data_IF_619696124940
#
_entry.id   IF_619696124940
#
_cell.length_a   1.000
_cell.length_b   1.000
_cell.length_c   1.000
_cell.angle_alpha   90.00
_cell.angle_beta   90.00
_cell.angle_gamma   90.00
#
_symmetry.space_group_name_H-M   'P 1'
#
loop_
_entity.id
_entity.type
_entity.pdbx_description
1 polymer ?
#
# COMPACT_ATOMS: atom_id res chain seq x y z
N UNK A 1 18.77 -13.14 14.96
CA UNK A 1 18.24 -12.68 16.17
C UNK A 1 19.60 -11.99 17.00
N UNK A 2 19.97 -12.86 17.73
CA UNK A 2 21.29 -12.80 18.79
C UNK A 2 22.19 -11.81 18.00
N UNK A 3 22.71 -12.47 17.00
CA UNK A 3 23.74 -11.91 16.75
C UNK A 3 23.37 -10.41 16.16
N UNK A 4 22.32 -9.89 15.65
CA UNK A 4 21.69 -9.06 15.17
C UNK A 4 21.83 -7.67 16.47
N UNK A 5 21.00 -8.57 17.74
CA UNK A 5 21.38 -7.71 18.72
C UNK A 5 22.40 -7.39 19.28
N UNK A 6 23.48 -8.21 19.13
CA UNK A 6 24.84 -7.65 19.14
C UNK A 6 25.41 -6.78 18.49
N UNK A 7 25.09 -6.51 17.13
CA UNK A 7 25.70 -5.97 16.34
C UNK A 7 24.69 -4.26 16.16
N UNK A 8 23.57 -4.03 17.12
CA UNK A 8 23.13 -2.72 17.20
C UNK A 8 23.28 -2.55 18.57
N UNK A 9 23.47 -3.57 19.62
CA UNK A 9 24.75 -2.79 20.78
C UNK A 9 26.00 -2.21 20.74
N UNK A 10 26.18 -3.23 19.93
CA UNK A 10 27.97 -2.38 19.11
C UNK A 10 27.97 -0.77 18.95
N UNK A 11 26.65 -1.00 18.02
CA UNK A 11 26.65 0.42 17.20
C UNK A 11 26.78 1.36 18.04
N UNK A 12 25.71 1.26 19.27
CA UNK A 12 25.25 2.13 20.16
C UNK A 12 26.17 2.26 21.35
N UNK A 13 27.11 1.58 21.58
CA UNK A 13 28.03 1.81 23.05
C UNK A 13 28.94 3.05 22.43
N UNK A 14 29.22 3.56 20.96
CA UNK A 14 29.94 4.79 21.28
C UNK A 14 28.63 5.73 21.24
N UNK A 15 27.54 5.85 21.73
CA UNK A 15 26.52 6.94 21.49
C UNK A 15 26.04 7.89 20.38
N UNK A 16 25.78 7.48 19.15
CA UNK A 16 25.57 7.82 18.20
C UNK A 16 24.54 8.52 17.79
N UNK A 17 24.66 10.14 16.93
CA UNK A 17 23.73 10.36 17.39
C UNK A 17 22.54 10.04 15.87
N UNK A 18 23.12 9.30 15.03
CA UNK A 18 22.03 8.33 13.67
C UNK A 18 22.70 6.91 13.96
N UNK A 19 21.92 5.86 13.93
CA UNK A 19 21.57 4.96 13.70
C UNK A 19 21.46 4.44 12.10
N UNK A 20 22.54 4.15 10.82
CA UNK A 20 22.02 3.00 9.98
C UNK A 20 22.13 1.89 9.88
N UNK A 21 21.18 1.13 9.66
CA UNK A 21 20.51 -0.11 9.67
C UNK A 21 19.94 -0.38 7.78
N UNK A 22 20.88 -1.05 7.57
CA UNK A 22 20.90 -2.05 6.15
C UNK A 22 20.37 -2.80 6.34
N UNK A 23 18.61 -3.65 5.73
CA UNK A 23 18.55 -4.61 5.48
C UNK A 23 18.15 -5.64 7.03
N UNK A 24 18.25 -4.69 8.45
CA UNK A 24 18.31 -5.30 9.50
C UNK A 24 17.72 -7.18 10.05
N UNK A 25 16.90 -7.24 9.20
CA UNK A 25 15.91 -7.80 9.21
C UNK A 25 15.69 -9.37 8.40
N UNK A 26 16.58 -8.67 7.23
CA UNK A 26 15.79 -9.67 5.96
C UNK A 26 16.76 -11.43 5.81
N UNK A 27 17.11 -11.38 6.68
CA UNK A 27 17.50 -12.74 6.94
C UNK A 27 17.29 -13.40 7.56
N UNK A 28 15.85 -12.75 8.46
CA UNK A 28 15.04 -13.42 9.75
C UNK A 28 13.69 -13.95 9.26
N UNK A 29 13.25 -15.19 9.98
CA UNK A 29 12.18 -15.88 10.10
C UNK A 29 11.01 -14.86 10.30
N UNK A 30 10.02 -14.94 9.86
CA UNK A 30 8.85 -13.94 9.88
C UNK A 30 8.04 -14.09 11.55
N UNK A 31 8.69 -15.13 12.14
CA UNK A 31 7.99 -14.72 14.26
C UNK A 31 8.89 -13.95 14.16
N UNK A 32 10.61 -14.05 14.22
CA UNK A 32 11.44 -13.16 14.80
C UNK A 32 11.89 -12.25 14.33
N UNK A 33 11.42 -12.03 12.75
CA UNK A 33 11.38 -10.45 12.11
C UNK A 33 10.49 -9.70 12.73
N UNK A 34 9.08 -10.13 13.01
CA UNK A 34 7.92 -9.60 13.75
C UNK A 34 8.14 -9.41 15.38
N UNK A 35 9.35 -9.96 15.94
CA UNK A 35 9.50 -9.97 17.46
C UNK A 35 10.91 -8.54 17.49
N UNK A 36 11.88 -8.82 16.69
CA UNK A 36 12.75 -7.84 16.31
C UNK A 36 12.23 -6.45 15.73
N UNK A 37 11.19 -6.46 15.13
CA UNK A 37 10.65 -5.36 14.79
C UNK A 37 9.90 -4.07 15.95
N UNK A 38 9.39 -5.09 16.56
CA UNK A 38 8.78 -4.20 17.90
C UNK A 38 9.91 -3.75 18.60
N UNK A 39 11.44 -4.97 19.36
CA UNK A 39 12.41 -4.55 20.20
C UNK A 39 13.41 -3.26 19.27
N UNK A 40 13.23 -3.26 17.72
CA UNK A 40 14.00 -2.16 17.47
C UNK A 40 13.20 -0.96 17.76
N UNK A 41 12.00 -1.10 17.57
CA UNK A 41 11.02 0.27 17.89
C UNK A 41 11.64 0.70 19.20
N UNK A 42 11.37 -0.03 20.19
CA UNK A 42 11.36 -0.10 21.85
C UNK A 42 12.79 0.48 22.04
N UNK A 43 14.00 -0.08 21.22
CA UNK A 43 15.09 0.80 21.64
C UNK A 43 15.38 2.00 21.20
N UNK A 44 14.71 2.06 20.05
CA UNK A 44 14.65 4.08 18.94
C UNK A 44 13.97 5.08 20.12
N UNK A 45 13.37 4.23 20.31
CA UNK A 45 12.27 5.05 21.39
C UNK A 45 12.99 5.68 22.58
N UNK A 46 13.91 4.68 23.17
CA UNK A 46 14.34 4.54 24.79
C UNK A 46 15.95 5.12 24.46
N UNK A 47 16.72 4.92 23.51
CA UNK A 47 17.96 5.57 23.03
C UNK A 47 17.69 7.17 22.68
N UNK A 48 16.61 7.71 21.79
CA UNK A 48 16.33 9.03 21.06
C UNK A 48 16.94 9.47 20.49
N UNK A 49 17.58 8.53 19.50
CA UNK A 49 18.08 9.08 18.33
C UNK A 49 17.88 8.41 16.87
N UNK A 50 18.32 9.26 15.83
CA UNK A 50 17.80 8.94 14.61
C UNK A 50 18.24 7.61 14.25
N UNK A 51 17.36 7.02 13.66
CA UNK A 51 17.80 5.83 12.84
C UNK A 51 17.24 5.59 11.40
N UNK A 52 18.20 5.85 10.65
CA UNK A 52 17.79 5.10 9.18
C UNK A 52 17.77 3.48 8.87
N UNK A 53 16.72 3.58 8.38
CA UNK A 53 16.12 2.35 8.29
C UNK A 53 16.10 1.48 6.80
N UNK A 54 16.92 0.78 6.07
CA UNK A 54 17.08 0.39 4.96
C UNK A 54 16.24 -1.05 4.83
N UNK A 55 15.28 -1.24 3.74
CA UNK A 55 14.97 -2.23 3.50
C UNK A 55 14.14 -2.30 2.44
N UNK A 56 13.81 -3.45 1.74
CA UNK A 56 12.97 -3.94 0.40
C UNK A 56 11.33 -4.51 1.45
N UNK A 57 11.23 -4.32 2.48
CA UNK A 57 9.77 -5.05 2.61
C UNK A 57 9.14 -3.55 3.23
N UNK A 58 7.97 -4.02 2.74
CA UNK A 58 7.08 -2.54 2.63
C UNK A 58 6.39 -2.40 3.89
N UNK A 59 6.15 -3.68 4.86
CA UNK A 59 5.24 -3.86 5.83
C UNK A 59 6.59 -3.18 7.02
N UNK A 60 7.78 -3.34 6.62
CA UNK A 60 8.61 -3.04 7.77
C UNK A 60 8.46 -1.38 7.41
N UNK A 61 8.78 -0.57 6.04
CA UNK A 61 8.80 0.62 6.07
C UNK A 61 7.45 1.35 6.82
N UNK A 62 6.43 0.77 6.49
CA UNK A 62 5.27 1.44 6.92
C UNK A 62 5.38 1.05 8.30
N UNK A 63 5.17 0.25 9.26
CA UNK A 63 4.83 -0.22 10.31
C UNK A 63 6.29 0.98 11.30
N UNK A 64 7.15 0.25 10.74
CA UNK A 64 8.48 1.33 11.72
C UNK A 64 8.86 2.34 12.01
N UNK A 65 9.04 2.95 10.62
CA UNK A 65 9.16 4.11 10.39
C UNK A 65 8.14 5.59 10.87
N UNK A 66 8.75 6.90 10.97
CA UNK A 66 8.15 8.14 11.40
C UNK A 66 8.15 8.99 9.88
N UNK A 67 9.03 8.23 9.22
CA UNK A 67 9.04 9.34 8.04
C UNK A 67 9.88 7.96 6.89
N UNK A 68 9.36 7.99 5.71
CA UNK A 68 9.16 7.11 4.53
C UNK A 68 9.99 7.54 3.68
N UNK A 69 11.00 7.31 3.10
CA UNK A 69 11.66 7.43 1.51
C UNK A 69 11.59 6.49 0.75
N UNK A 70 10.52 6.46 -0.41
CA UNK A 70 10.43 5.51 -1.80
C UNK A 70 11.81 5.97 -2.74
N UNK A 71 12.96 4.80 -2.61
CA UNK A 71 13.36 5.33 -3.94
C UNK A 71 13.37 3.90 -4.97
N UNK A 72 13.99 4.46 -6.30
CA UNK A 72 13.60 3.92 -7.24
C UNK A 72 14.85 4.43 -8.26
N UNK A 73 15.83 3.48 -8.64
CA UNK A 73 17.27 3.72 -9.58
C UNK A 73 18.06 4.54 -8.92
N UNK A 74 18.53 4.65 -7.39
CA UNK A 74 18.86 6.32 -6.93
C UNK A 74 18.37 7.25 -7.21
N UNK A 75 16.60 7.45 -7.49
CA UNK A 75 16.21 9.15 -7.45
C UNK A 75 15.42 8.63 -6.22
N UNK A 76 14.90 9.86 -5.42
CA UNK A 76 13.70 9.82 -4.93
C UNK A 76 12.83 10.10 -5.35
N UNK A 77 11.54 9.15 -5.20
CA UNK A 77 9.95 9.10 -6.01
C UNK A 77 9.36 9.83 -5.18
N UNK A 78 9.30 9.25 -3.63
CA UNK A 78 8.33 10.05 -2.89
C UNK A 78 8.73 10.13 -1.29
N UNK A 79 8.70 11.36 -0.45
CA UNK A 79 8.73 11.63 0.75
C UNK A 79 7.81 11.87 1.62
N UNK A 80 6.90 10.82 2.85
CA UNK A 80 5.93 11.30 3.62
C UNK A 80 6.04 10.50 4.49
N UNK A 81 4.82 10.87 5.33
CA UNK A 81 4.20 9.79 6.66
C UNK A 81 3.96 8.46 5.70
N UNK A 82 4.27 7.42 6.61
CA UNK A 82 3.69 6.21 5.84
C UNK A 82 1.95 6.03 5.17
N UNK A 83 1.37 6.83 5.78
CA UNK A 83 0.20 7.19 5.66
C UNK A 83 -0.20 7.88 4.46
N UNK A 84 0.60 8.58 4.14
CA UNK A 84 0.78 9.84 3.18
C UNK A 84 1.35 8.88 1.85
N UNK A 85 2.28 8.23 2.34
CA UNK A 85 2.99 7.45 1.35
C UNK A 85 2.29 6.19 0.74
N UNK A 86 1.49 5.49 1.49
CA UNK A 86 0.25 4.61 0.73
C UNK A 86 -0.90 5.09 0.49
N UNK A 87 -1.42 6.31 0.98
CA UNK A 87 -3.17 6.87 0.67
C UNK A 87 -2.92 7.53 -0.12
N UNK A 88 -1.88 8.62 -0.43
CA UNK A 88 -1.56 9.49 -1.87
C UNK A 88 -0.58 9.29 -2.34
N UNK A 89 -0.39 8.19 -3.41
CA UNK A 89 1.43 7.69 -3.86
C UNK A 89 1.41 9.01 -4.73
N UNK A 90 2.68 9.90 -4.75
CA UNK A 90 2.58 10.88 -6.15
C UNK A 90 3.10 10.24 -7.33
N UNK A 91 3.10 8.81 -7.47
CA UNK A 91 3.30 8.62 -8.77
C UNK A 91 3.03 6.72 -9.29
N UNK A 92 2.87 6.48 -10.36
CA UNK A 92 2.44 4.33 -10.35
C UNK A 92 3.34 3.50 -9.86
N UNK A 93 4.97 4.39 -9.92
CA UNK A 93 6.02 3.39 -9.01
C UNK A 93 5.61 3.39 -7.94
N UNK A 94 4.97 4.31 -6.91
CA UNK A 94 5.19 4.06 -5.60
C UNK A 94 4.04 3.52 -5.21
N UNK A 95 2.93 3.86 -5.76
CA UNK A 95 1.38 3.34 -5.49
C UNK A 95 1.67 1.70 -5.71
N UNK A 96 2.29 0.80 -6.86
CA UNK A 96 2.57 -0.55 -6.64
C UNK A 96 3.60 -1.04 -6.22
N UNK A 97 4.61 -0.27 -5.79
CA UNK A 97 5.74 -0.37 -5.09
C UNK A 97 5.38 -0.87 -3.47
N UNK A 98 4.14 0.18 -3.12
CA UNK A 98 4.28 0.12 -1.52
C UNK A 98 2.55 -0.82 -1.18
N UNK A 99 2.31 -1.46 -2.00
CA UNK A 99 1.29 -2.23 -2.19
C UNK A 99 0.15 -2.53 -3.27
N UNK A 100 -0.57 -3.81 -2.78
CA UNK A 100 -1.47 -3.88 -4.38
C UNK A 100 -2.04 -2.80 -4.42
N UNK A 101 -2.58 -2.62 -5.65
CA UNK A 101 -3.30 -1.79 -6.34
C UNK A 101 -3.76 -1.90 -7.13
N UNK A 102 -5.26 -1.29 -8.20
CA UNK A 102 -5.75 -1.29 -8.79
C UNK A 102 -5.37 0.31 -9.68
N UNK A 103 -4.59 0.25 -10.42
CA UNK A 103 -3.74 0.93 -11.43
C UNK A 103 -4.73 1.84 -12.45
N UNK A 104 -5.88 2.48 -12.99
CA UNK A 104 -6.94 2.79 -13.98
C UNK A 104 -6.23 4.22 -14.34
N UNK A 105 -6.39 4.21 -15.49
CA UNK A 105 -6.31 5.09 -16.43
C UNK A 105 -7.34 6.51 -16.58
N UNK A 106 -7.57 7.48 -16.17
CA UNK A 106 -9.21 8.28 -16.16
C UNK A 106 -8.60 9.48 -16.54
N UNK A 107 -9.98 10.29 -16.18
CA UNK A 107 -9.77 11.71 -16.39
C UNK A 107 -9.99 12.76 -15.23
N UNK A 108 -9.76 13.65 -14.65
CA UNK A 108 -10.58 14.63 -13.22
C UNK A 108 -11.13 15.13 -14.54
N UNK A 109 -12.49 15.07 -14.46
CA UNK A 109 -13.33 16.14 -14.89
C UNK A 109 -13.23 17.45 -14.34
N UNK A 110 -13.42 17.26 -12.62
CA UNK A 110 -13.12 18.57 -12.30
C UNK A 110 -12.93 18.76 -10.65
N UNK A 111 -12.40 19.60 -9.74
CA UNK A 111 -12.59 18.84 -8.51
C UNK A 111 -13.40 18.04 -8.39
N UNK A 112 -13.36 17.05 -7.10
CA UNK A 112 -13.64 15.78 -6.83
C UNK A 112 -14.70 15.23 -8.02
N UNK A 113 -14.44 15.55 -8.72
CA UNK A 113 -15.06 14.27 -9.88
C UNK A 113 -14.13 13.89 -11.01
N UNK A 114 -13.83 12.55 -10.77
CA UNK A 114 -13.23 11.22 -11.77
C UNK A 114 -14.28 10.91 -12.42
N UNK A 115 -13.44 10.73 -13.72
CA UNK A 115 -14.51 9.68 -14.74
C UNK A 115 -13.18 8.41 -14.90
N UNK A 116 -13.68 7.06 -15.00
CA UNK A 116 -12.78 6.14 -16.01
C UNK A 116 -13.76 5.01 -15.96
N UNK A 117 -13.54 4.14 -16.56
CA UNK A 117 -14.33 2.81 -17.27
C UNK A 117 -15.73 3.30 -17.67
N UNK A 118 -15.64 4.36 -18.26
CA UNK A 118 -17.09 4.89 -18.93
C UNK A 118 -18.13 5.54 -17.77
N UNK A 119 -17.88 5.74 -16.23
CA UNK A 119 -18.35 6.30 -15.44
C UNK A 119 -17.93 7.17 -14.85
N UNK A 120 -18.63 8.23 -13.94
CA UNK A 120 -18.44 9.24 -13.15
C UNK A 120 -18.42 9.13 -11.91
N UNK A 121 -17.34 9.48 -11.33
CA UNK A 121 -17.15 9.46 -9.50
C UNK A 121 -17.14 10.34 -9.04
N UNK A 122 -17.66 10.66 -7.91
CA UNK A 122 -17.03 11.13 -6.64
C UNK A 122 -15.93 10.80 -6.12
N UNK A 123 -14.73 12.11 -5.95
CA UNK A 123 -13.53 12.05 -5.42
C UNK A 123 -13.00 12.99 -4.58
N UNK A 124 -12.53 12.70 -3.42
CA UNK A 124 -11.94 13.93 -2.57
C UNK A 124 -10.91 14.71 -3.00
N UNK A 125 -9.83 14.54 -4.35
CA UNK A 125 -9.27 15.07 -4.94
C UNK A 125 -9.81 16.49 -5.56
N UNK A 126 -8.67 17.38 -5.63
CA UNK A 126 -8.74 18.64 -6.36
C UNK A 126 -7.47 19.42 -6.43
N UNK A 127 -7.41 20.53 -7.35
CA UNK A 127 -6.26 21.29 -7.91
C UNK A 127 -5.84 20.53 -8.84
N UNK A 128 -6.19 19.55 -10.08
CA UNK A 128 -6.07 19.31 -11.19
C UNK A 128 -6.93 19.96 -12.20
N UNK A 129 -6.62 20.57 -13.43
CA UNK A 129 -7.11 21.06 -14.51
C UNK A 129 -8.04 20.02 -15.02
N UNK A 130 -8.95 20.81 -15.56
CA UNK A 130 -10.58 20.28 -15.81
C UNK A 130 -10.05 19.78 -16.90
N UNK A 131 -10.54 17.86 -16.97
CA UNK A 131 -10.34 17.15 -17.82
C UNK A 131 -8.84 16.47 -18.17
N UNK A 132 -7.79 16.87 -16.85
CA UNK A 132 -6.73 16.36 -16.92
C UNK A 132 -7.12 14.61 -16.65
N UNK A 133 -5.59 13.89 -17.61
CA UNK A 133 -5.58 12.79 -17.82
C UNK A 133 -4.59 12.26 -16.67
N UNK A 134 -5.06 11.63 -15.87
CA UNK A 134 -4.78 11.24 -14.21
C UNK A 134 -4.48 9.55 -14.14
N UNK A 135 -3.94 8.98 -13.51
CA UNK A 135 -4.28 7.45 -12.84
C UNK A 135 -4.89 7.60 -11.22
N UNK A 136 -6.23 6.73 -11.80
CA UNK A 136 -6.52 6.67 -10.59
C UNK A 136 -5.95 5.21 -9.85
N UNK A 137 -5.87 5.16 -8.52
CA UNK A 137 -5.38 4.01 -7.81
C UNK A 137 -6.55 4.03 -6.90
N UNK A 138 -6.72 2.35 -6.90
CA UNK A 138 -8.01 1.79 -5.97
C UNK A 138 -7.50 0.58 -5.19
N UNK A 139 -7.27 1.02 -3.72
CA UNK A 139 -6.84 -0.08 -2.95
C UNK A 139 -7.94 -1.51 -2.89
N UNK A 140 -7.24 -2.68 -3.06
CA UNK A 140 -7.92 -3.84 -3.27
C UNK A 140 -9.17 -4.04 -1.81
N UNK A 141 -8.94 -3.92 -0.76
CA UNK A 141 -9.27 -3.59 0.27
C UNK A 141 -10.55 -2.51 0.45
N UNK A 142 -10.36 -1.51 -0.53
CA UNK A 142 -11.31 -0.48 -0.51
C UNK A 142 -12.51 -0.67 -1.22
N UNK A 143 -12.17 -1.95 -2.06
CA UNK A 143 -13.44 -2.45 -2.97
C UNK A 143 -14.31 -3.44 -2.60
N UNK A 144 -15.58 -3.12 -1.86
CA UNK A 144 -16.57 -3.82 -1.82
C UNK A 144 -17.70 -4.73 -2.98
N UNK A 145 -17.77 -5.99 -2.73
CA UNK A 145 -18.42 -6.61 -3.63
C UNK A 145 -19.86 -6.57 -3.30
N UNK A 146 -20.35 -5.87 -3.95
CA UNK A 146 -22.09 -5.91 -4.11
C UNK A 146 -23.24 -6.47 -4.89
N UNK A 147 -24.20 -6.46 -4.56
CA UNK A 147 -25.09 -7.14 -5.75
C UNK A 147 -24.83 -6.15 -7.32
N UNK A 148 -24.95 -6.80 -8.61
CA UNK A 148 -24.87 -5.53 -10.09
C UNK A 148 -25.98 -4.45 -9.97
N UNK A 149 -26.71 -4.53 -9.15
CA UNK A 149 -27.76 -3.49 -9.37
C UNK A 149 -27.18 -2.09 -8.58
N UNK A 150 -26.21 -2.84 -7.62
CA UNK A 150 -26.09 -1.54 -6.78
C UNK A 150 -24.87 -0.68 -7.26
N UNK A 151 -24.23 -0.96 -8.19
CA UNK A 151 -22.88 -0.72 -8.58
C UNK A 151 -22.95 0.09 -10.13
N UNK A 152 -22.50 0.96 -10.07
CA UNK A 152 -21.64 1.19 -11.88
C UNK A 152 -20.60 0.09 -12.72
N UNK A 153 -20.01 -0.17 -11.86
CA UNK A 153 -18.77 -1.55 -12.44
C UNK A 153 -19.57 -2.97 -12.18
N UNK A 154 -19.47 -3.35 -13.10
CA UNK A 154 -19.85 -4.65 -12.96
C UNK A 154 -18.85 -5.63 -13.48
N UNK A 155 -18.96 -6.94 -12.84
CA UNK A 155 -18.20 -7.72 -13.85
C UNK A 155 -18.12 -9.17 -13.17
N UNK A 156 -17.48 -10.17 -13.58
CA UNK A 156 -17.57 -11.79 -13.19
C UNK A 156 -16.67 -12.45 -12.62
N UNK A 157 -16.57 -12.75 -11.48
CA UNK A 157 -15.89 -13.32 -10.16
C UNK A 157 -15.05 -14.62 -11.03
N UNK A 158 -13.64 -14.08 -11.29
CA UNK A 158 -12.65 -15.69 -12.26
C UNK A 158 -11.70 -16.60 -11.63
N UNK A 159 -11.23 -15.49 -10.36
CA UNK A 159 -10.64 -16.33 -9.07
C UNK A 159 -10.80 -15.96 -7.74
N UNK A 160 -10.54 -16.73 -6.87
CA UNK A 160 -10.72 -16.68 -5.14
C UNK A 160 -9.53 -17.42 -4.73
N UNK A 161 -8.49 -16.50 -4.57
CA UNK A 161 -7.69 -17.01 -2.84
C UNK A 161 -8.29 -16.92 -2.13
N UNK A 162 -7.64 -17.52 -0.81
CA UNK A 162 -7.93 -17.52 0.42
C UNK A 162 -5.81 -17.48 0.79
N UNK A 163 -6.25 -16.03 1.51
CA UNK A 163 -4.63 -15.43 2.36
C UNK A 163 -4.44 -15.81 3.61
N UNK A 164 -5.38 -16.62 4.10
CA UNK A 164 -5.24 -16.44 5.65
C UNK A 164 -6.24 -15.84 6.61
N UNK A 165 -6.27 -14.34 6.19
CA UNK A 165 -7.04 -13.53 6.80
C UNK A 165 -8.49 -13.16 5.85
N UNK A 166 -8.26 -12.80 4.85
CA UNK A 166 -9.00 -12.36 3.64
C UNK A 166 -9.39 -13.14 2.48
N UNK A 167 -9.66 -13.08 1.32
CA UNK A 167 -9.93 -13.80 -0.02
C UNK A 167 -9.28 -12.62 -0.69
N UNK A 168 -8.24 -12.79 -1.64
CA UNK A 168 -8.12 -11.93 -3.00
C UNK A 168 -8.87 -12.72 -4.15
N UNK A 169 -9.72 -11.38 -4.99
CA UNK A 169 -10.57 -12.07 -5.51
C UNK A 169 -10.38 -10.68 -6.91
N UNK A 170 -10.45 -11.88 -7.93
CA UNK A 170 -10.26 -11.37 -9.56
C UNK A 170 -11.65 -11.10 -10.01
N UNK A 171 -12.14 -9.80 -10.11
CA UNK A 171 -13.13 -9.40 -10.58
C UNK A 171 -12.80 -9.20 -12.15
N UNK A 172 -13.56 -9.72 -13.75
CA UNK A 172 -13.54 -9.75 -14.89
C UNK A 172 -14.38 -8.45 -15.71
N UNK A 173 -14.30 -7.44 -15.69
CA UNK A 173 -14.87 -6.73 -16.56
C UNK A 173 -14.73 -6.61 -17.87
N UNK A 174 -15.65 -6.03 -18.74
CA UNK A 174 -15.74 -5.44 -20.21
C UNK A 174 -13.96 -5.48 -20.23
N UNK A 175 -13.63 -4.24 -19.41
CA UNK A 175 -12.80 -3.12 -19.85
C UNK A 175 -10.98 -3.84 -18.92
N UNK A 176 -11.31 -4.65 -17.77
CA UNK A 176 -10.05 -5.03 -17.15
C UNK A 176 -10.38 -5.67 -16.08
N UNK A 177 -9.34 -6.70 -15.43
CA UNK A 177 -9.68 -7.19 -13.68
C UNK A 177 -9.52 -6.32 -12.93
N UNK A 178 -9.88 -6.23 -11.89
CA UNK A 178 -9.94 -5.91 -10.76
C UNK A 178 -9.63 -6.38 -9.44
N UNK A 179 -8.92 -6.75 -8.75
CA UNK A 179 -8.25 -6.95 -7.30
C UNK A 179 -9.07 -6.51 -6.43
N UNK A 180 -9.70 -7.24 -5.29
CA UNK A 180 -10.50 -7.18 -4.50
C UNK A 180 -9.73 -8.13 -3.21
N UNK A 181 -9.60 -7.10 -2.06
CA UNK A 181 -9.52 -8.04 -0.76
C UNK A 181 -10.51 -7.29 0.44
N UNK A 182 -11.47 -8.80 0.62
CA UNK A 182 -12.55 -8.95 1.44
C UNK A 182 -12.49 -10.06 2.17
N UNK A 183 -12.77 -10.11 3.48
CA UNK A 183 -13.46 -11.26 4.04
C UNK A 183 -14.52 -12.16 3.63
N UNK A 184 -15.23 -11.54 3.42
CA UNK A 184 -16.52 -12.41 2.46
C UNK A 184 -16.33 -12.88 1.42
N UNK A 185 -16.61 -14.38 0.87
CA UNK A 185 -16.63 -15.55 0.01
C UNK A 185 -17.72 -14.81 -0.78
N UNK A 186 -16.95 -15.18 -2.48
CA UNK A 186 -17.84 -14.76 -3.57
C UNK A 186 -17.75 -16.14 -4.27
N UNK A 187 -18.29 -16.64 -5.07
CA UNK A 187 -18.69 -17.67 -5.74
C UNK A 187 -17.77 -17.49 -6.96
N UNK A 188 -17.06 -18.04 -7.79
CA UNK A 188 -16.27 -18.19 -9.11
C UNK A 188 -17.21 -18.30 -10.27
N UNK A 189 -17.92 -17.36 -11.25
CA UNK A 189 -18.35 -17.56 -12.13
C UNK A 189 -20.37 -16.46 -11.54
N UNK A 190 -19.91 -16.00 -10.48
CA UNK A 190 -20.98 -14.80 -10.21
C UNK A 190 -20.79 -13.74 -10.61
N UNK A 191 -21.80 -13.05 -11.34
CA UNK A 191 -22.28 -11.89 -11.92
C UNK A 191 -21.69 -10.73 -10.26
N UNK A 192 -21.24 -9.47 -10.39
CA UNK A 192 -20.66 -8.84 -9.02
C UNK A 192 -20.97 -7.23 -9.45
N UNK A 193 -21.57 -6.66 -8.69
CA UNK A 193 -20.92 -4.85 -8.53
C UNK A 193 -19.91 -4.56 -7.55
N UNK A 194 -19.26 -3.57 -8.40
CA UNK A 194 -18.13 -3.39 -7.25
C UNK A 194 -18.14 -1.84 -7.11
N UNK A 195 -18.18 -1.38 -5.65
CA UNK A 195 -18.47 -0.29 -5.04
C UNK A 195 -17.28 0.07 -3.96
N UNK A 196 -17.13 1.43 -4.46
CA UNK A 196 -15.62 1.76 -3.32
C UNK A 196 -16.62 3.83 -2.80
N UNK A 197 -15.49 4.04 -1.84
CA UNK A 197 -16.01 5.34 -1.56
C UNK A 197 -14.93 6.62 -2.53
N UNK A 198 -15.32 7.60 -2.12
CA UNK A 198 -14.68 8.87 -2.69
C UNK A 198 -13.20 9.14 -2.53
N UNK A 199 -12.96 8.64 -0.97
CA UNK A 199 -11.56 8.56 -0.62
C UNK A 199 -10.35 7.38 -1.04
#
# INVERSE_FOLDING_TARGET
GQQQRVAIARALVNEPKVLLLDEPLGALDAKIRKQMQVELKKIQQEVGITFIYVTHDQEEALSMSDTVVVMNNGEIQQIGSPTDIYNEPENRFVAGFIGESNIIEGTMIRDYLVAFDGFEFECVDKGFEDNEEIEVVLRPEDLDIVDPDQAKIRGIVRNITFKGVHYEILIETELRTYMVHTTDYAEVGREVGLKFGPE
#
